data_IF_276284378760
#
_entry.id   IF_276284378760
#
_cell.length_a   1.000
_cell.length_b   1.000
_cell.length_c   1.000
_cell.angle_alpha   90.00
_cell.angle_beta   90.00
_cell.angle_gamma   90.00
#
_symmetry.space_group_name_H-M   'P 1'
#
loop_
_entity.id
_entity.type
_entity.pdbx_description
1 polymer ?
#
# COMPACT_ATOMS: atom_id res chain seq x y z
N UNK A 1 -16.93 16.43 25.53
CA UNK A 1 -17.06 16.25 24.00
C UNK A 1 -18.23 16.06 23.17
N UNK A 2 -18.47 16.68 22.53
CA UNK A 2 -20.10 16.07 22.08
C UNK A 2 -20.14 14.69 21.44
N UNK A 3 -20.79 13.66 22.14
CA UNK A 3 -21.12 12.67 21.25
C UNK A 3 -21.54 12.61 19.96
N UNK A 4 -20.93 11.74 18.91
CA UNK A 4 -21.73 12.02 17.73
C UNK A 4 -23.06 11.73 17.47
N UNK A 5 -23.90 12.45 17.03
CA UNK A 5 -25.69 12.75 16.59
C UNK A 5 -26.21 11.41 16.55
N UNK A 6 -25.24 9.73 16.33
CA UNK A 6 -25.90 8.78 16.25
C UNK A 6 -25.61 8.01 17.44
N UNK A 7 -25.07 8.43 18.37
CA UNK A 7 -24.74 8.43 19.60
C UNK A 7 -26.21 8.85 20.22
N UNK A 8 -26.39 9.65 19.95
CA UNK A 8 -28.17 10.39 20.72
C UNK A 8 -29.09 9.93 20.50
N UNK A 9 -28.74 8.51 20.26
CA UNK A 9 -29.91 7.53 20.44
C UNK A 9 -31.04 7.01 21.83
N UNK A 10 -32.36 7.08 21.23
CA UNK A 10 -33.02 6.79 22.56
C UNK A 10 -32.75 5.93 23.57
N UNK A 11 -32.56 4.48 22.60
CA UNK A 11 -32.14 3.45 23.36
C UNK A 11 -30.81 3.41 23.94
N UNK A 12 -30.01 3.96 23.11
CA UNK A 12 -28.60 4.40 23.94
C UNK A 12 -28.50 5.19 25.43
N UNK A 13 -29.15 6.10 25.24
CA UNK A 13 -29.29 7.02 26.60
C UNK A 13 -30.12 6.21 27.67
N UNK A 14 -31.21 5.79 27.34
CA UNK A 14 -32.27 5.52 28.54
C UNK A 14 -31.78 4.13 29.08
N UNK A 15 -30.76 3.23 27.82
CA UNK A 15 -30.80 1.83 28.15
C UNK A 15 -29.33 1.70 28.65
N UNK A 16 -28.54 1.66 27.44
CA UNK A 16 -26.93 1.45 27.20
C UNK A 16 -25.98 2.26 28.19
N UNK A 17 -26.73 3.38 28.37
CA UNK A 17 -25.59 4.47 29.46
C UNK A 17 -26.48 4.68 30.45
N UNK A 18 -27.16 3.87 30.91
CA UNK A 18 -27.90 4.10 32.27
C UNK A 18 -26.98 2.79 32.73
N UNK A 19 -25.98 3.10 33.73
CA UNK A 19 -25.07 2.56 34.76
C UNK A 19 -25.96 2.43 36.60
N UNK A 20 -27.28 2.67 36.45
CA UNK A 20 -27.94 2.53 37.92
C UNK A 20 -28.24 0.75 38.10
N UNK A 21 -28.11 0.59 39.23
CA UNK A 21 -28.61 -0.83 39.78
C UNK A 21 -29.75 -1.07 39.80
N UNK A 22 -30.82 -0.05 39.82
CA UNK A 22 -32.11 0.05 39.46
C UNK A 22 -32.77 -1.00 38.13
N UNK A 23 -33.69 -2.09 38.38
CA UNK A 23 -34.02 -2.76 36.96
C UNK A 23 -34.80 -1.58 36.10
N UNK A 24 -35.07 -1.94 35.23
CA UNK A 24 -35.78 -0.96 33.93
C UNK A 24 -37.02 -2.31 34.23
N UNK A 25 -38.34 -1.37 33.75
CA UNK A 25 -39.78 -1.99 33.40
C UNK A 25 -39.29 -3.70 32.88
N UNK A 26 -39.88 -4.64 33.41
CA UNK A 26 -39.59 -5.87 32.59
C UNK A 26 -38.29 -6.03 32.48
N UNK A 27 -37.34 -5.36 33.28
CA UNK A 27 -35.47 -6.26 32.87
C UNK A 27 -35.50 -7.54 33.73
N UNK A 28 -35.18 -8.56 32.83
CA UNK A 28 -34.73 -9.59 33.12
C UNK A 28 -33.05 -10.23 33.53
N UNK A 29 -32.64 -10.67 34.36
CA UNK A 29 -31.26 -10.94 33.85
C UNK A 29 -31.20 -12.53 34.19
N UNK A 30 -29.86 -12.97 33.92
CA UNK A 30 -29.77 -13.70 33.38
C UNK A 30 -27.80 -14.19 33.30
N UNK A 31 -27.61 -14.91 34.41
CA UNK A 31 -25.74 -15.38 33.68
C UNK A 31 -25.38 -15.42 32.73
N UNK A 32 -24.47 -15.29 32.73
CA UNK A 32 -23.60 -15.38 31.24
C UNK A 32 -23.12 -16.56 31.11
N UNK A 33 -22.92 -18.07 30.26
CA UNK A 33 -22.55 -18.74 30.58
C UNK A 33 -21.14 -18.56 29.84
N UNK A 34 -20.11 -19.26 30.60
CA UNK A 34 -18.55 -19.29 30.86
C UNK A 34 -17.97 -18.29 31.64
N UNK A 35 -18.88 -17.44 32.30
CA UNK A 35 -18.48 -15.65 32.13
C UNK A 35 -19.27 -15.97 33.76
N UNK A 36 -19.29 -16.20 34.64
CA UNK A 36 -20.59 -17.02 35.72
C UNK A 36 -20.51 -15.10 36.86
N UNK A 37 -19.57 -14.55 36.64
CA UNK A 37 -18.93 -13.31 37.15
C UNK A 37 -19.90 -12.03 36.80
N UNK A 38 -20.56 -12.27 35.97
CA UNK A 38 -21.63 -11.36 35.14
C UNK A 38 -22.99 -11.94 34.65
N UNK A 39 -23.85 -10.89 34.76
CA UNK A 39 -24.79 -11.39 34.54
C UNK A 39 -25.61 -10.42 33.28
N UNK A 40 -26.41 -10.68 32.25
CA UNK A 40 -26.83 -9.89 31.09
C UNK A 40 -28.50 -9.80 31.37
N UNK A 41 -28.80 -8.62 30.69
CA UNK A 41 -30.09 -8.27 30.85
C UNK A 41 -30.95 -8.71 29.37
N UNK A 42 -32.26 -8.76 29.04
CA UNK A 42 -32.87 -8.91 28.24
C UNK A 42 -33.22 -7.74 27.00
N UNK A 43 -32.25 -6.17 28.06
CA UNK A 43 -32.22 -5.34 27.18
C UNK A 43 -30.84 -4.71 26.63
N UNK A 44 -30.09 -5.62 26.91
CA UNK A 44 -28.50 -6.00 26.78
C UNK A 44 -27.40 -5.10 27.52
N UNK A 45 -28.15 -4.69 28.90
CA UNK A 45 -27.13 -3.91 29.98
C UNK A 45 -26.53 -4.99 30.32
N UNK A 46 -25.22 -5.25 30.78
CA UNK A 46 -24.13 -6.09 31.24
C UNK A 46 -23.93 -5.72 32.77
N UNK A 47 -24.01 -6.30 33.71
CA UNK A 47 -23.39 -6.27 35.00
C UNK A 47 -22.59 -6.89 35.47
N UNK A 48 -21.60 -6.74 36.47
CA UNK A 48 -20.70 -7.17 36.89
C UNK A 48 -21.30 -7.55 38.32
N UNK A 49 -21.25 -8.66 39.17
CA UNK A 49 -21.37 -9.41 40.31
C UNK A 49 -20.45 -9.14 41.69
N UNK A 50 -20.67 -8.92 42.29
CA UNK A 50 -19.88 -8.61 43.51
C UNK A 50 -18.88 -10.02 43.82
N UNK A 51 -17.92 -9.48 43.97
CA UNK A 51 -17.12 -10.70 44.08
C UNK A 51 -15.53 -10.61 44.85
N UNK A 52 -14.87 -11.70 45.20
CA UNK A 52 -13.38 -11.38 45.90
C UNK A 52 -12.38 -11.82 44.05
N UNK A 53 -11.60 -10.92 43.92
CA UNK A 53 -10.58 -10.75 43.07
C UNK A 53 -9.17 -10.67 43.31
N UNK A 54 -8.52 -11.43 42.50
CA UNK A 54 -6.75 -11.33 42.82
C UNK A 54 -6.18 -10.53 41.92
N UNK A 55 -5.51 -9.67 42.18
CA UNK A 55 -4.46 -8.82 41.21
C UNK A 55 -3.35 -9.86 40.82
N UNK A 56 -3.01 -9.84 40.23
CA UNK A 56 -1.46 -9.71 40.20
C UNK A 56 -0.21 -9.69 41.29
N UNK A 57 0.39 -10.35 42.14
CA UNK A 57 1.52 -10.51 42.80
C UNK A 57 0.07 -10.78 44.60
N UNK A 58 -0.88 -11.57 44.87
CA UNK A 58 -1.60 -12.04 45.34
C UNK A 58 -2.48 -11.36 46.70
N UNK A 59 -2.98 -9.86 45.82
CA UNK A 59 -3.65 -9.07 46.89
C UNK A 59 -5.09 -9.25 46.30
N UNK A 60 -5.88 -9.51 47.31
CA UNK A 60 -7.23 -9.97 47.18
C UNK A 60 -7.95 -8.63 47.40
N UNK A 61 -8.81 -8.09 46.54
CA UNK A 61 -9.85 -7.05 47.30
C UNK A 61 -11.35 -6.95 46.62
N UNK A 62 -12.19 -6.57 47.10
CA UNK A 62 -13.47 -6.99 46.48
C UNK A 62 -14.10 -5.77 45.70
N UNK A 63 -14.64 -6.45 44.75
CA UNK A 63 -15.44 -6.23 43.59
C UNK A 63 -16.68 -5.76 43.52
N UNK A 64 -17.29 -4.42 43.86
CA UNK A 64 -18.22 -4.33 44.04
C UNK A 64 -19.36 -4.60 42.93
N UNK A 65 -20.23 -4.87 42.80
CA UNK A 65 -21.45 -4.82 41.67
C UNK A 65 -21.76 -3.46 41.08
N UNK A 66 -21.61 -3.34 39.92
CA UNK A 66 -22.14 -2.50 38.87
C UNK A 66 -22.39 -2.57 37.73
N UNK A 67 -23.40 -2.03 37.04
CA UNK A 67 -23.44 -2.32 35.58
C UNK A 67 -21.81 -1.70 34.22
N UNK A 68 -21.48 -2.26 33.68
CA UNK A 68 -20.47 -2.33 32.82
C UNK A 68 -20.99 -1.20 32.10
N UNK A 69 -19.58 -0.43 31.65
CA UNK A 69 -19.41 0.27 30.54
C UNK A 69 -19.33 -0.38 28.87
N UNK A 70 -20.09 -0.52 28.14
CA UNK A 70 -20.31 -1.05 27.16
C UNK A 70 -18.93 -0.34 26.35
N UNK A 71 -19.02 -1.11 24.68
CA UNK A 71 -17.80 -0.54 23.80
C UNK A 71 -18.27 -0.06 22.66
N UNK A 72 -18.57 0.87 22.45
CA UNK A 72 -18.65 0.76 21.28
C UNK A 72 -17.37 0.98 19.66
N UNK A 73 -17.76 0.32 18.75
CA UNK A 73 -16.70 -0.06 17.30
C UNK A 73 -17.88 0.51 16.56
N UNK A 74 -17.10 1.23 15.58
CA UNK A 74 -17.19 2.50 14.33
C UNK A 74 -16.25 1.21 13.10
N UNK A 75 -17.19 1.45 11.86
CA UNK A 75 -16.27 0.77 10.65
C UNK A 75 -16.94 1.97 9.84
N UNK A 76 -15.85 2.31 9.21
CA UNK A 76 -16.15 3.30 7.79
C UNK A 76 -16.84 2.67 6.48
N UNK A 77 -17.96 2.53 6.19
CA UNK A 77 -18.89 2.16 5.22
C UNK A 77 -18.42 2.68 3.98
N UNK A 78 -17.24 2.72 3.00
CA UNK A 78 -17.32 3.56 2.03
C UNK A 78 -18.28 3.75 1.06
N UNK A 79 -19.12 2.30 0.42
CA UNK A 79 -19.92 2.61 -0.33
C UNK A 79 -20.95 3.32 -0.21
N UNK A 80 -21.64 3.32 1.17
CA UNK A 80 -22.72 4.39 2.02
C UNK A 80 -22.46 5.31 2.55
N UNK A 81 -20.78 5.76 2.64
CA UNK A 81 -20.31 6.90 3.11
C UNK A 81 -20.82 7.41 4.50
N UNK A 82 -21.30 5.68 5.26
CA UNK A 82 -21.69 6.42 6.70
C UNK A 82 -20.92 5.45 7.75
N UNK A 83 -20.76 5.84 8.98
CA UNK A 83 -20.69 4.62 9.67
C UNK A 83 -21.52 3.43 10.11
N UNK A 84 -20.91 2.20 10.42
CA UNK A 84 -21.67 0.89 11.09
C UNK A 84 -21.35 0.89 12.41
N UNK A 85 -21.92 0.58 13.43
CA UNK A 85 -21.74 0.61 14.74
C UNK A 85 -21.49 -0.33 15.14
N UNK A 86 -20.54 -1.38 16.22
CA UNK A 86 -21.27 -2.46 16.84
C UNK A 86 -20.95 -2.34 18.34
N UNK A 87 -21.68 -2.97 19.21
CA UNK A 87 -21.79 -2.31 21.00
C UNK A 87 -21.07 -4.11 21.17
N UNK A 88 -20.54 -3.81 22.23
CA UNK A 88 -19.64 -4.86 22.79
C UNK A 88 -19.25 -5.09 24.30
N UNK A 89 -19.49 -5.86 24.75
CA UNK A 89 -18.64 -5.70 26.59
C UNK A 89 -17.57 -6.61 26.57
N UNK A 90 -16.90 -5.94 27.95
CA UNK A 90 -15.59 -6.55 28.22
C UNK A 90 -16.03 -7.17 29.36
N UNK A 91 -15.47 -8.14 29.09
CA UNK A 91 -15.33 -9.58 30.17
C UNK A 91 -14.20 -9.65 30.64
N UNK A 92 -14.16 -10.55 31.62
CA UNK A 92 -12.82 -11.10 32.62
C UNK A 92 -13.17 -12.26 32.97
N UNK A 93 -12.04 -13.52 32.91
CA UNK A 93 -12.15 -14.75 33.38
C UNK A 93 -10.49 -14.68 33.32
N UNK A 94 -10.26 -15.39 34.79
CA UNK A 94 -9.14 -16.34 35.06
C UNK A 94 -8.07 -15.05 34.21
N UNK A 95 -7.71 -13.82 34.87
CA UNK A 95 -7.11 -12.75 34.39
C UNK A 95 -7.25 -12.01 33.30
N UNK A 96 -7.61 -13.26 32.15
CA UNK A 96 -7.90 -12.86 31.14
C UNK A 96 -9.11 -11.77 30.46
N UNK A 97 -8.99 -11.24 29.66
CA UNK A 97 -10.30 -10.37 28.90
C UNK A 97 -10.72 -10.70 27.96
N UNK A 98 -11.77 -10.31 28.22
CA UNK A 98 -12.61 -11.07 26.83
C UNK A 98 -13.26 -9.93 26.16
N UNK A 99 -13.89 -9.88 24.62
CA UNK A 99 -14.43 -8.78 24.33
C UNK A 99 -15.58 -9.65 23.70
N UNK A 100 -17.21 -9.90 23.94
CA UNK A 100 -18.13 -10.24 23.48
C UNK A 100 -19.10 -9.27 22.65
N UNK A 101 -19.82 -9.81 21.62
CA UNK A 101 -21.02 -9.11 21.15
C UNK A 101 -21.96 -8.82 22.34
N UNK A 102 -22.88 -7.76 22.41
CA UNK A 102 -24.16 -7.93 23.09
C UNK A 102 -25.06 -8.91 22.71
N UNK A 103 -24.95 -8.61 21.26
CA UNK A 103 -26.60 -8.46 20.38
C UNK A 103 -26.75 -10.73 20.80
N UNK A 104 -25.35 -10.81 20.57
CA UNK A 104 -25.12 -12.31 20.16
C UNK A 104 -25.44 -12.99 21.70
N UNK A 105 -24.92 -12.20 22.70
CA UNK A 105 -25.26 -12.80 24.03
C UNK A 105 -26.68 -12.77 24.65
N UNK A 106 -27.56 -10.95 24.16
CA UNK A 106 -29.00 -11.63 24.41
C UNK A 106 -29.60 -12.30 23.57
N UNK A 107 -29.74 -12.76 22.70
CA UNK A 107 -30.18 -13.63 21.67
C UNK A 107 -29.90 -14.74 22.77
N UNK A 108 -29.04 -15.56 22.45
CA UNK A 108 -28.20 -16.59 23.22
C UNK A 108 -28.95 -16.80 24.71
N UNK A 109 -28.58 -15.92 25.35
CA UNK A 109 -29.62 -15.97 26.88
C UNK A 109 -31.23 -15.91 26.92
N UNK A 110 -31.48 -15.05 26.31
CA UNK A 110 -33.16 -14.80 26.04
C UNK A 110 -33.93 -15.12 24.64
N UNK A 111 -33.55 -15.76 23.40
CA UNK A 111 -34.18 -15.89 22.88
C UNK A 111 -34.32 -17.64 22.08
N UNK A 112 -32.89 -17.69 21.76
CA UNK A 112 -32.34 -19.41 21.00
C UNK A 112 -30.90 -19.78 21.61
N UNK A 113 -30.68 -20.81 22.29
CA UNK A 113 -29.32 -21.19 22.50
C UNK A 113 -28.59 -21.99 21.22
N UNK A 114 -27.19 -20.98 20.77
CA UNK A 114 -26.55 -21.83 19.83
C UNK A 114 -24.92 -21.72 20.09
N UNK A 115 -24.61 -22.19 19.15
CA UNK A 115 -22.69 -22.44 19.56
C UNK A 115 -22.40 -20.65 18.89
N UNK A 116 -21.56 -20.16 20.43
CA UNK A 116 -21.44 -18.75 20.22
C UNK A 116 -20.41 -18.85 19.14
N UNK A 117 -19.57 -19.76 18.93
CA UNK A 117 -18.52 -20.03 17.93
C UNK A 117 -18.91 -19.36 16.49
N UNK A 118 -20.02 -19.70 16.10
CA UNK A 118 -20.51 -20.32 14.73
C UNK A 118 -20.90 -19.07 14.03
N UNK A 119 -20.22 -19.00 13.20
CA UNK A 119 -20.27 -17.69 11.91
C UNK A 119 -21.15 -17.86 10.43
N UNK A 120 -21.33 -19.11 10.51
CA UNK A 120 -22.60 -19.18 9.55
C UNK A 120 -24.00 -18.57 9.27
N UNK A 121 -24.40 -17.74 10.64
CA UNK A 121 -25.14 -16.70 10.76
C UNK A 121 -24.62 -15.29 11.55
N UNK A 122 -25.75 -14.23 11.19
CA UNK A 122 -25.70 -12.93 11.65
C UNK A 122 -26.69 -12.60 13.19
N UNK A 123 -26.67 -11.79 14.04
CA UNK A 123 -27.91 -11.68 14.41
C UNK A 123 -28.39 -9.85 14.33
N UNK A 124 -29.74 -9.96 13.73
CA UNK A 124 -29.93 -8.59 12.83
C UNK A 124 -30.88 -7.96 13.92
N UNK A 125 -31.63 -6.71 13.30
CA UNK A 125 -32.67 -5.60 14.23
C UNK A 125 -33.48 -5.59 13.54
N UNK A 126 -34.50 -6.11 14.07
CA UNK A 126 -35.77 -6.23 13.45
C UNK A 126 -36.61 -4.73 12.82
N UNK A 127 -35.92 -3.54 13.84
CA UNK A 127 -36.15 -2.10 13.53
C UNK A 127 -34.92 -1.57 12.83
N UNK A 128 -33.79 -2.50 12.41
CA UNK A 128 -32.65 -1.78 11.50
C UNK A 128 -31.99 -0.52 12.61
N UNK A 129 -32.29 -0.69 13.79
CA UNK A 129 -31.01 0.77 14.94
C UNK A 129 -30.35 -0.58 15.49
N UNK A 130 -29.22 -0.65 14.80
CA UNK A 130 -28.00 -1.01 15.63
C UNK A 130 -27.84 -1.09 16.93
N UNK A 131 -28.30 -0.39 18.09
CA UNK A 131 -28.33 0.06 18.95
C UNK A 131 -29.39 -0.98 20.10
N UNK A 132 -30.20 -0.49 19.50
CA UNK A 132 -32.07 -1.36 19.81
C UNK A 132 -31.34 -3.30 20.40
N UNK A 133 -30.54 -3.34 21.43
CA UNK A 133 -30.25 -4.92 22.21
C UNK A 133 -31.55 -5.66 22.41
N UNK A 134 -32.60 -4.83 22.81
CA UNK A 134 -33.81 -5.76 23.49
C UNK A 134 -34.17 -7.02 22.72
N UNK A 135 -34.33 -7.83 23.42
CA UNK A 135 -34.37 -9.47 22.91
C UNK A 135 -35.11 -9.56 21.89
N UNK A 136 -36.60 -8.97 21.72
CA UNK A 136 -37.74 -9.22 20.87
C UNK A 136 -37.34 -8.25 19.44
N UNK A 137 -36.43 -7.84 19.36
CA UNK A 137 -35.94 -6.88 18.32
C UNK A 137 -34.78 -7.85 17.79
N UNK A 138 -33.99 -8.56 18.15
CA UNK A 138 -32.97 -9.57 17.66
C UNK A 138 -33.64 -10.45 16.79
N UNK A 139 -33.29 -10.49 15.85
CA UNK A 139 -33.15 -12.20 14.85
C UNK A 139 -32.14 -12.87 14.48
N UNK A 140 -32.15 -14.07 14.41
CA UNK A 140 -31.58 -14.81 13.68
C UNK A 140 -31.43 -14.79 11.83
N UNK A 141 -30.46 -14.49 11.39
CA UNK A 141 -30.36 -14.41 9.85
C UNK A 141 -29.12 -14.91 9.31
N UNK A 142 -29.29 -15.96 7.74
CA UNK A 142 -28.34 -16.53 7.72
C UNK A 142 -27.56 -15.76 6.86
N UNK A 143 -26.14 -16.07 6.55
CA UNK A 143 -25.15 -14.67 5.96
C UNK A 143 -25.72 -14.84 4.54
N UNK A 144 -25.84 -15.82 3.87
CA UNK A 144 -26.90 -15.62 2.62
C UNK A 144 -27.93 -14.79 2.41
N UNK A 145 -28.59 -14.60 3.30
CA UNK A 145 -29.88 -13.69 3.79
C UNK A 145 -29.64 -12.02 3.70
N UNK A 146 -28.45 -12.20 4.50
CA UNK A 146 -27.37 -11.01 4.95
C UNK A 146 -27.20 -10.42 3.69
N UNK A 147 -26.23 -11.27 2.77
CA UNK A 147 -25.67 -10.84 1.25
C UNK A 147 -27.23 -10.34 0.40
N UNK A 148 -27.88 -10.89 0.77
CA UNK A 148 -29.27 -10.77 -0.28
C UNK A 148 -29.85 -9.29 -0.21
N UNK A 149 -29.86 -9.17 1.11
CA UNK A 149 -30.48 -7.96 1.81
C UNK A 149 -29.75 -7.16 1.62
N UNK A 150 -28.22 -6.86 2.01
CA UNK A 150 -27.30 -5.36 1.67
C UNK A 150 -27.14 -5.26 0.28
N UNK A 151 -27.77 -6.40 -0.78
CA UNK A 151 -27.71 -6.59 -2.49
C UNK A 151 -28.97 -5.33 -2.59
N UNK A 152 -29.96 -5.95 -1.85
CA UNK A 152 -32.02 -5.70 -2.72
C UNK A 152 -31.38 -4.08 -2.12
N UNK A 153 -30.97 -3.71 -0.43
CA UNK A 153 -31.39 -2.27 0.11
C UNK A 153 -30.03 -1.34 -0.91
N UNK A 154 -29.08 -1.81 -2.01
CA UNK A 154 -28.09 -1.50 -2.94
C UNK A 154 -27.43 -0.65 -1.45
N UNK A 155 -26.58 -1.85 -0.64
CA UNK A 155 -25.53 -1.41 0.25
C UNK A 155 -24.57 -1.89 -0.07
N UNK A 156 -24.33 -2.17 -1.04
CA UNK A 156 -22.69 -3.38 -1.86
C UNK A 156 -22.95 -3.21 -3.48
N UNK A 157 -21.47 -2.71 -4.38
CA UNK A 157 -21.28 -2.82 -5.85
C UNK A 157 -21.87 -4.33 -5.83
N UNK A 158 -23.01 -4.44 -6.97
CA UNK A 158 -23.51 -5.19 -7.37
C UNK A 158 -21.89 -5.74 -8.71
N UNK A 159 -20.70 -6.34 -8.59
CA UNK A 159 -19.69 -6.99 -9.41
C UNK A 159 -20.73 -7.94 -10.88
N UNK A 160 -21.44 -8.10 -10.50
CA UNK A 160 -21.99 -9.22 -11.79
C UNK A 160 -22.83 -7.63 -12.30
N UNK A 161 -23.19 -7.19 -12.41
CA UNK A 161 -23.48 -6.37 -12.99
C UNK A 161 -22.50 -5.12 -13.78
N UNK A 162 -21.41 -5.08 -13.29
CA UNK A 162 -20.25 -4.58 -13.92
C UNK A 162 -19.24 -5.58 -14.92
N UNK A 163 -19.76 -6.50 -14.69
CA UNK A 163 -18.79 -8.00 -15.34
C UNK A 163 -20.27 -8.18 -16.88
N UNK A 164 -21.05 -7.55 -16.77
CA UNK A 164 -22.15 -7.83 -17.48
C UNK A 164 -21.50 -6.55 -18.84
N UNK A 165 -21.21 -5.93 -18.49
CA UNK A 165 -20.43 -4.83 -19.38
C UNK A 165 -20.03 -5.22 -20.50
N UNK A 166 -20.43 -4.89 -21.91
CA UNK A 166 -19.51 -5.09 -23.09
C UNK A 166 -18.33 -3.81 -23.16
N UNK A 167 -17.24 -5.21 -23.80
CA UNK A 167 -15.89 -3.88 -23.63
C UNK A 167 -14.89 -4.59 -25.33
N UNK A 168 -14.40 -3.51 -25.20
CA UNK A 168 -13.36 -3.59 -26.50
C UNK A 168 -11.57 -4.18 -26.75
N UNK A 169 -11.29 -4.93 -26.93
CA UNK A 169 -9.95 -4.88 -26.68
C UNK A 169 -9.04 -4.31 -27.95
N UNK A 170 -8.02 -3.92 -27.79
CA UNK A 170 -7.24 -3.44 -28.14
C UNK A 170 -5.23 -3.87 -27.65
N UNK A 171 -4.37 -4.05 -29.34
CA UNK A 171 -3.57 -3.90 -29.08
C UNK A 171 -3.10 -2.87 -27.76
N UNK A 172 -1.17 -3.07 -27.52
CA UNK A 172 -0.91 -2.12 -26.35
C UNK A 172 -0.37 -0.24 -27.11
N UNK A 173 -0.55 -0.83 -28.11
CA UNK A 173 -0.28 0.51 -28.96
C UNK A 173 -1.67 1.22 -29.80
N UNK A 174 -2.78 0.33 -29.43
CA UNK A 174 -3.52 1.44 -29.60
C UNK A 174 -4.55 0.67 -31.26
N UNK A 175 -4.20 -0.34 -31.49
CA UNK A 175 -5.36 -1.21 -32.88
C UNK A 175 -5.92 -1.87 -32.26
N UNK A 176 -7.15 -2.15 -32.60
CA UNK A 176 -8.47 -2.62 -32.32
C UNK A 176 -8.41 -3.90 -32.75
N UNK A 177 -8.64 -4.77 -31.49
CA UNK A 177 -9.01 -6.32 -32.21
C UNK A 177 -10.32 -6.86 -32.05
N UNK A 178 -10.63 -6.57 -31.04
CA UNK A 178 -12.59 -7.12 -31.33
C UNK A 178 -13.51 -6.62 -30.14
N UNK A 179 -14.59 -6.94 -30.06
CA UNK A 179 -15.17 -6.85 -29.10
C UNK A 179 -16.31 -7.65 -28.27
N UNK A 180 -16.51 -7.66 -27.50
CA UNK A 180 -17.09 -8.78 -26.54
C UNK A 180 -18.55 -8.14 -26.30
N UNK A 181 -19.46 -8.93 -25.72
CA UNK A 181 -20.40 -8.82 -25.13
C UNK A 181 -20.85 -8.51 -23.67
N UNK A 182 -19.78 -9.03 -22.82
CA UNK A 182 -19.70 -9.00 -21.63
C UNK A 182 -18.01 -9.08 -21.14
N UNK A 183 -18.23 -8.57 -19.75
CA UNK A 183 -16.07 -9.37 -19.32
C UNK A 183 -16.12 -10.34 -19.05
N UNK A 184 -17.61 -11.36 -18.83
CA UNK A 184 -17.40 -13.12 -18.81
C UNK A 184 -17.30 -13.57 -20.07
N UNK A 185 -17.38 -13.32 -21.16
CA UNK A 185 -17.48 -13.75 -22.52
C UNK A 185 -15.92 -13.43 -22.90
N UNK A 186 -15.64 -12.41 -22.35
CA UNK A 186 -13.90 -12.13 -22.08
C UNK A 186 -12.95 -13.35 -21.26
N UNK A 187 -13.67 -13.82 -20.45
CA UNK A 187 -13.15 -14.82 -19.42
C UNK A 187 -13.12 -16.15 -20.20
N UNK A 188 -14.51 -16.67 -20.51
CA UNK A 188 -14.77 -18.01 -20.94
C UNK A 188 -14.00 -18.28 -22.83
N UNK A 189 -13.57 -16.97 -23.19
CA UNK A 189 -13.10 -17.26 -24.84
C UNK A 189 -11.26 -17.13 -24.30
N UNK A 190 -10.65 -16.04 -23.74
CA UNK A 190 -9.64 -15.66 -23.68
C UNK A 190 -8.79 -16.67 -22.08
N UNK A 191 -9.72 -17.22 -21.40
CA UNK A 191 -9.27 -17.62 -20.01
C UNK A 191 -8.56 -16.25 -19.16
N UNK A 192 -9.43 -15.08 -19.31
CA UNK A 192 -8.79 -14.17 -18.40
C UNK A 192 -9.73 -13.59 -17.48
N UNK A 193 -9.16 -13.72 -16.87
CA UNK A 193 -10.02 -13.53 -15.00
C UNK A 193 -10.74 -12.17 -15.12
N UNK A 194 -11.69 -11.91 -15.00
CA UNK A 194 -13.19 -11.15 -14.82
C UNK A 194 -12.68 -9.77 -14.31
N UNK A 195 -12.08 -9.90 -12.88
CA UNK A 195 -11.22 -8.79 -11.78
C UNK A 195 -10.12 -8.13 -12.99
N UNK A 196 -8.77 -8.82 -13.47
CA UNK A 196 -7.74 -8.08 -14.33
C UNK A 196 -8.64 -7.87 -15.49
N UNK A 197 -9.36 -7.59 -16.01
CA UNK A 197 -10.11 -6.92 -17.67
C UNK A 197 -10.81 -6.21 -16.38
N UNK A 198 -11.46 -5.84 -15.58
CA UNK A 198 -12.24 -4.67 -14.56
C UNK A 198 -10.83 -3.51 -14.07
N UNK A 199 -10.12 -4.17 -13.74
CA UNK A 199 -9.09 -3.39 -13.48
C UNK A 199 -8.22 -2.83 -14.64
N UNK A 200 -8.13 -3.69 -15.88
CA UNK A 200 -7.59 -2.55 -16.91
C UNK A 200 -8.55 -1.57 -17.66
N UNK A 201 -9.67 -2.27 -17.69
CA UNK A 201 -11.07 -0.98 -17.61
C UNK A 201 -10.96 0.42 -17.29
N UNK A 202 -10.85 0.26 -15.73
CA UNK A 202 -10.84 1.03 -14.40
C UNK A 202 -9.37 2.07 -14.35
N UNK A 203 -8.15 1.64 -15.66
CA UNK A 203 -6.88 1.87 -15.41
C UNK A 203 -6.15 1.57 -14.21
N UNK A 204 -6.54 1.02 -13.83
CA UNK A 204 -5.62 0.42 -12.46
C UNK A 204 -4.12 -0.13 -12.75
N UNK A 205 -4.26 -0.74 -13.95
CA UNK A 205 -3.44 -1.64 -14.57
C UNK A 205 -3.59 -1.23 -16.28
N UNK A 206 -2.00 -1.45 -17.03
CA UNK A 206 -2.09 -1.04 -18.15
C UNK A 206 -3.15 -1.75 -18.76
N UNK A 207 -2.79 -3.00 -18.76
CA UNK A 207 -2.96 -4.57 -19.52
C UNK A 207 -3.33 -5.64 -19.00
N UNK A 208 -4.18 -6.16 -19.14
CA UNK A 208 -4.81 -7.55 -19.02
C UNK A 208 -4.17 -8.45 -20.14
N UNK A 209 -3.85 -9.43 -20.11
CA UNK A 209 -3.80 -10.60 -20.98
C UNK A 209 -2.67 -10.22 -22.07
N UNK A 210 -2.35 -9.46 -21.62
CA UNK A 210 -1.39 -8.78 -23.48
C UNK A 210 -2.15 -7.86 -24.10
N UNK A 211 -3.49 -7.66 -23.57
CA UNK A 211 -4.40 -6.61 -24.34
C UNK A 211 -5.03 -5.19 -23.34
N UNK A 212 -5.01 -3.95 -24.01
CA UNK A 212 -6.28 -3.15 -23.33
C UNK A 212 -7.57 -2.84 -23.96
N UNK A 213 -7.86 -2.60 -22.53
CA UNK A 213 -9.27 -2.89 -22.32
C UNK A 213 -10.46 -1.53 -22.04
N UNK A 214 -11.11 -1.32 -22.40
CA UNK A 214 -12.08 -0.29 -22.39
C UNK A 214 -13.42 -0.92 -22.84
N UNK A 215 -14.49 0.02 -21.74
CA UNK A 215 -15.74 -0.27 -22.22
C UNK A 215 -16.37 0.10 -23.41
N UNK A 216 -17.17 -0.94 -24.05
CA UNK A 216 -17.61 -0.41 -25.51
C UNK A 216 -18.21 0.57 -25.09
N UNK A 217 -19.47 1.53 -24.78
CA UNK A 217 -19.56 3.02 -24.30
C UNK A 217 -18.88 3.80 -24.06
N UNK A 218 -17.76 3.46 -24.12
CA UNK A 218 -16.46 4.78 -23.70
C UNK A 218 -15.48 4.06 -24.16
N UNK A 219 -15.28 4.29 -25.74
CA UNK A 219 -14.09 4.28 -26.15
C UNK A 219 -12.44 4.94 -26.00
N UNK A 220 -11.57 4.06 -26.20
CA UNK A 220 -10.45 5.28 -25.86
C UNK A 220 -10.01 6.29 -26.96
N UNK A 221 -9.63 6.98 -26.39
CA UNK A 221 -9.06 7.89 -27.04
C UNK A 221 -7.49 7.86 -27.55
N UNK A 222 -6.68 8.78 -28.35
CA UNK A 222 -5.23 8.39 -29.22
C UNK A 222 -4.46 8.73 -27.68
N UNK A 223 -4.69 9.88 -26.75
CA UNK A 223 -4.20 9.87 -25.28
C UNK A 223 -4.16 8.96 -24.50
N UNK A 224 -5.05 7.95 -24.52
CA UNK A 224 -5.34 6.75 -23.46
C UNK A 224 -4.00 5.95 -24.20
N UNK A 225 -3.73 5.67 -25.29
CA UNK A 225 -2.53 5.03 -25.84
C UNK A 225 -1.46 5.20 -25.58
N UNK A 226 -1.38 6.88 -25.28
CA UNK A 226 -0.26 7.74 -25.09
C UNK A 226 0.89 6.68 -23.81
N UNK A 227 2.17 6.40 -23.92
CA UNK A 227 2.80 5.79 -23.11
C UNK A 227 3.19 6.53 -21.70
N UNK A 228 2.75 7.95 -22.46
CA UNK A 228 3.14 9.10 -20.87
C UNK A 228 2.04 10.07 -20.53
N UNK A 229 1.38 9.84 -19.77
CA UNK A 229 0.04 10.74 -18.90
C UNK A 229 0.99 12.01 -18.28
N UNK A 230 0.46 12.86 -18.87
CA UNK A 230 0.71 14.75 -18.53
C UNK A 230 1.18 14.49 -16.75
N UNK A 231 0.42 14.11 -16.38
CA UNK A 231 0.62 14.02 -14.81
C UNK A 231 1.87 12.95 -14.15
N UNK A 232 2.35 12.00 -15.32
CA UNK A 232 3.13 11.21 -14.90
C UNK A 232 4.82 12.00 -15.27
N UNK A 233 4.20 12.89 -16.33
CA UNK A 233 5.61 13.86 -16.33
C UNK A 233 6.15 15.41 -15.14
N UNK A 234 4.90 15.06 -14.12
CA UNK A 234 4.39 16.35 -13.66
C UNK A 234 5.03 15.87 -11.85
N UNK A 235 4.43 14.46 -11.70
CA UNK A 235 4.60 13.83 -10.44
C UNK A 235 5.89 13.20 -10.35
N UNK A 236 6.82 13.34 -11.25
CA UNK A 236 8.00 12.74 -11.22
C UNK A 236 9.20 12.92 -11.19
N UNK A 237 9.30 14.45 -12.12
CA UNK A 237 10.37 15.08 -12.74
C UNK A 237 11.71 14.81 -12.02
N UNK A 238 11.69 15.06 -10.97
CA UNK A 238 12.82 15.17 -9.82
C UNK A 238 12.80 13.74 -8.79
N UNK A 239 14.24 13.23 -9.14
CA UNK A 239 14.85 12.57 -8.15
C UNK A 239 14.69 12.68 -6.33
N UNK A 240 13.58 13.45 -5.80
CA UNK A 240 13.89 13.76 -4.51
C UNK A 240 14.98 12.83 -3.59
N UNK A 241 14.42 11.51 -3.70
CA UNK A 241 15.28 11.21 -2.53
C UNK A 241 17.23 11.53 -2.99
N UNK A 242 17.14 11.34 -4.01
CA UNK A 242 18.96 11.78 -4.39
C UNK A 242 19.17 13.20 -4.42
N UNK A 243 18.71 14.10 -4.20
CA UNK A 243 18.57 15.38 -4.15
C UNK A 243 18.43 15.99 -2.76
N UNK A 244 17.61 14.60 -1.70
CA UNK A 244 17.61 14.95 -0.19
C UNK A 244 19.20 14.22 0.34
N UNK A 245 19.55 13.18 0.05
CA UNK A 245 20.73 12.26 0.33
C UNK A 245 22.12 13.17 0.04
N UNK A 246 21.88 13.99 -1.21
CA UNK A 246 23.04 14.65 -1.62
C UNK A 246 23.17 16.36 -0.31
N UNK A 247 22.27 16.40 0.21
CA UNK A 247 22.15 17.67 0.94
C UNK A 247 21.53 18.71 0.43
N UNK A 248 20.54 18.24 -0.37
CA UNK A 248 19.50 19.59 -0.84
C UNK A 248 20.72 20.91 -1.69
N UNK A 249 20.93 20.67 -2.48
CA UNK A 249 21.69 20.98 -3.70
C UNK A 249 20.87 22.43 -4.60
N UNK A 250 21.47 23.46 -4.26
CA UNK A 250 20.59 24.51 -5.07
C UNK A 250 20.30 23.77 -6.29
N UNK A 251 19.23 23.90 -6.71
CA UNK A 251 19.07 23.41 -8.55
C UNK A 251 17.34 23.97 -9.08
N UNK A 252 17.63 24.47 -10.00
CA UNK A 252 16.38 24.24 -11.06
C UNK A 252 15.63 23.20 -10.88
N UNK A 253 14.59 23.21 -10.22
CA UNK A 253 13.78 22.02 -10.36
C UNK A 253 12.24 21.96 -11.44
N UNK A 254 12.07 22.93 -11.67
CA UNK A 254 11.74 22.44 -13.10
C UNK A 254 12.56 22.33 -14.29
N UNK A 255 14.06 22.34 -14.26
CA UNK A 255 14.81 21.84 -15.10
C UNK A 255 15.67 21.35 -14.70
N UNK A 256 15.72 20.08 -13.88
CA UNK A 256 17.15 19.63 -12.59
C UNK A 256 18.20 19.24 -13.83
N UNK A 257 19.36 19.17 -12.89
CA UNK A 257 20.27 18.50 -13.78
C UNK A 257 20.26 16.63 -13.74
N UNK A 258 21.13 16.52 -15.10
CA UNK A 258 20.72 15.18 -15.55
C UNK A 258 20.48 14.14 -14.61
N UNK A 259 21.42 13.74 -13.70
CA UNK A 259 21.39 12.95 -12.63
C UNK A 259 19.88 12.79 -12.24
N UNK A 260 19.59 13.99 -11.59
CA UNK A 260 17.97 14.41 -11.00
C UNK A 260 16.88 13.88 -11.47
N UNK A 261 17.15 14.63 -12.99
CA UNK A 261 15.87 14.68 -13.89
C UNK A 261 15.30 13.11 -14.34
N UNK A 262 14.37 12.95 -13.71
CA UNK A 262 13.74 11.54 -14.21
C UNK A 262 12.48 11.36 -15.43
N UNK A 263 12.30 12.71 -16.17
CA UNK A 263 11.68 13.23 -17.54
C UNK A 263 12.36 11.89 -18.48
N UNK A 264 11.49 11.30 -19.19
CA UNK A 264 11.91 10.54 -20.69
C UNK A 264 12.05 11.52 -21.64
N UNK A 265 11.43 12.75 -21.36
CA UNK A 265 12.00 14.01 -22.45
C UNK A 265 13.51 13.85 -22.59
N UNK A 266 13.92 13.78 -23.93
CA UNK A 266 15.81 14.03 -24.27
C UNK A 266 15.64 15.28 -23.99
N UNK A 267 16.89 16.09 -23.39
CA UNK A 267 18.00 17.01 -22.81
C UNK A 267 18.59 17.30 -24.22
N UNK A 268 18.69 18.66 -24.27
CA UNK A 268 19.68 19.40 -25.36
C UNK A 268 20.90 18.95 -25.31
N UNK A 269 21.21 18.45 -26.80
CA UNK A 269 22.82 17.19 -27.01
C UNK A 269 22.79 16.25 -26.10
N UNK A 270 21.91 15.67 -25.71
CA UNK A 270 21.40 14.05 -25.07
C UNK A 270 21.80 13.31 -26.40
N UNK A 271 22.37 11.93 -25.64
CA UNK A 271 22.22 10.85 -27.00
C UNK A 271 22.63 9.85 -26.16
N UNK A 272 21.98 8.61 -26.95
CA UNK A 272 21.70 6.94 -26.23
C UNK A 272 22.38 6.56 -26.96
N UNK A 273 23.21 5.01 -25.71
CA UNK A 273 23.88 3.88 -26.61
C UNK A 273 23.26 3.34 -25.90
N UNK A 274 23.60 1.54 -26.58
CA UNK A 274 22.83 0.54 -25.30
C UNK A 274 23.68 0.39 -24.22
N UNK A 275 22.93 0.17 -23.00
CA UNK A 275 23.86 -0.41 -21.50
C UNK A 275 24.90 -1.74 -21.81
N UNK A 276 26.31 -1.70 -21.85
CA UNK A 276 27.09 -2.79 -22.31
C UNK A 276 27.24 -3.77 -21.02
N UNK A 277 25.99 -4.53 -20.77
CA UNK A 277 25.98 -5.72 -19.75
C UNK A 277 25.23 -6.66 -20.65
N UNK A 278 25.72 -7.73 -20.83
CA UNK A 278 24.72 -9.11 -21.20
C UNK A 278 23.54 -9.44 -20.94
N UNK A 279 22.84 -9.16 -21.49
CA UNK A 279 21.33 -9.39 -21.01
C UNK A 279 20.37 -8.17 -20.89
N UNK A 280 21.46 -6.95 -21.22
CA UNK A 280 20.54 -5.28 -20.53
C UNK A 280 20.44 -4.79 -21.64
N UNK A 281 21.28 -5.08 -22.97
CA UNK A 281 21.48 -4.00 -24.06
C UNK A 281 20.25 -3.74 -24.98
N UNK A 282 18.79 -5.23 -25.28
CA UNK A 282 17.91 -4.56 -26.14
C UNK A 282 16.86 -3.55 -24.92
N UNK A 283 17.27 -3.86 -23.55
CA UNK A 283 16.69 -3.17 -22.70
C UNK A 283 16.48 -1.93 -22.13
N UNK A 284 17.62 -1.58 -21.53
CA UNK A 284 18.07 -0.53 -21.49
C UNK A 284 19.45 0.80 -22.23
N UNK A 285 19.34 1.86 -22.33
CA UNK A 285 20.34 2.26 -23.01
C UNK A 285 21.18 3.43 -21.92
N UNK A 286 22.31 3.69 -22.28
CA UNK A 286 22.48 4.96 -21.28
C UNK A 286 23.20 6.35 -22.30
N UNK A 287 22.19 7.81 -21.28
CA UNK A 287 22.54 8.90 -22.35
C UNK A 287 24.21 9.37 -21.92
N UNK A 288 24.73 10.36 -22.81
CA UNK A 288 26.10 10.88 -22.94
C UNK A 288 25.69 11.86 -21.65
N UNK A 289 24.63 12.19 -20.56
CA UNK A 289 24.66 13.12 -19.43
C UNK A 289 24.78 12.09 -18.50
N UNK A 290 24.22 10.83 -18.57
CA UNK A 290 24.39 10.14 -17.33
C UNK A 290 23.15 9.19 -17.00
N UNK A 291 21.89 10.05 -17.86
CA UNK A 291 20.74 9.22 -17.77
C UNK A 291 21.26 7.39 -17.84
N UNK A 292 19.89 6.93 -17.17
CA UNK A 292 19.97 6.03 -17.75
C UNK A 292 18.32 5.66 -17.99
N UNK A 293 17.77 5.05 -19.25
CA UNK A 293 16.47 4.53 -19.59
C UNK A 293 16.23 3.30 -19.64
N UNK A 294 15.19 2.70 -19.05
CA UNK A 294 14.92 1.32 -19.29
C UNK A 294 13.64 2.02 -20.85
N UNK A 295 13.81 0.66 -22.02
CA UNK A 295 12.94 1.20 -22.45
C UNK A 295 11.50 0.41 -22.79
N UNK A 296 10.14 0.78 -23.57
CA UNK A 296 9.34 -0.09 -23.01
C UNK A 296 9.45 -1.53 -24.01
N UNK A 297 8.55 -2.81 -23.31
CA UNK A 297 8.77 -3.61 -23.54
C UNK A 297 8.21 -4.50 -22.39
N UNK A 298 8.00 -5.73 -22.93
CA UNK A 298 7.04 -7.00 -21.90
C UNK A 298 8.48 -7.68 -21.18
N UNK A 299 7.90 -7.67 -20.24
CA UNK A 299 8.43 -8.37 -19.00
C UNK A 299 7.60 -10.00 -19.21
N UNK A 300 8.76 -11.60 -19.23
CA UNK A 300 8.71 -12.82 -19.39
C UNK A 300 8.84 -13.18 -18.41
N UNK A 301 9.23 -13.07 -17.19
CA UNK A 301 8.95 -13.51 -16.08
C UNK A 301 8.16 -13.46 -15.26
N UNK A 302 7.29 -14.37 -14.75
CA UNK A 302 6.14 -13.74 -13.77
C UNK A 302 4.60 -13.51 -14.48
N UNK A 303 3.97 -12.69 -14.27
CA UNK A 303 2.98 -12.00 -14.85
C UNK A 303 3.12 -11.15 -15.68
N UNK A 304 3.29 -11.57 -17.03
CA UNK A 304 3.66 -10.49 -18.47
C UNK A 304 2.55 -9.11 -18.44
N UNK A 305 3.97 -8.10 -17.77
CA UNK A 305 3.28 -6.45 -18.11
C UNK A 305 4.32 -6.18 -18.55
N UNK A 306 3.41 -5.31 -19.71
CA UNK A 306 4.17 -3.78 -20.19
C UNK A 306 4.58 -2.91 -19.63
N UNK A 307 5.66 -3.11 -19.70
CA UNK A 307 6.62 -2.01 -18.94
C UNK A 307 6.72 -0.71 -19.81
N UNK A 308 6.53 0.31 -19.04
CA UNK A 308 6.60 1.40 -20.07
C UNK A 308 8.35 2.11 -19.57
N UNK A 309 8.73 3.49 -20.79
CA UNK A 309 9.61 3.71 -20.70
C UNK A 309 9.71 4.71 -19.36
N UNK A 310 11.06 4.48 -18.65
CA UNK A 310 11.63 4.70 -17.61
C UNK A 310 13.06 5.76 -17.86
N UNK A 311 13.30 7.09 -17.13
CA UNK A 311 14.31 7.02 -16.84
C UNK A 311 14.83 6.76 -15.12
N UNK A 312 15.82 5.47 -14.83
CA UNK A 312 15.74 5.33 -13.74
C UNK A 312 16.41 5.85 -12.44
N UNK A 313 15.54 5.86 -11.78
CA UNK A 313 16.46 6.84 -10.55
C UNK A 313 18.05 6.21 -10.17
N UNK A 314 18.60 7.14 -9.80
CA UNK A 314 20.31 7.16 -9.46
C UNK A 314 20.20 7.39 -7.83
N UNK A 315 20.70 6.42 -7.47
CA UNK A 315 21.42 6.11 -5.41
C UNK A 315 22.75 6.53 -5.43
N UNK A 316 22.80 7.06 -4.02
CA UNK A 316 24.12 7.51 -3.43
C UNK A 316 24.86 6.27 -3.32
N UNK A 317 26.02 5.75 -3.50
CA UNK A 317 26.89 5.15 -2.62
C UNK A 317 28.29 6.06 -2.05
N UNK A 318 27.91 5.82 -0.82
CA UNK A 318 28.63 6.60 0.29
C UNK A 318 29.91 5.75 0.42
N UNK A 319 31.32 6.35 -0.45
CA UNK A 319 32.41 5.77 -0.27
C UNK A 319 33.31 5.71 0.76
N UNK A 320 33.41 7.04 1.62
CA UNK A 320 33.95 7.73 3.05
C UNK A 320 33.19 8.57 3.26
N UNK A 321 33.61 9.25 3.64
CA UNK A 321 33.41 10.47 4.86
C UNK A 321 33.33 12.29 3.43
N UNK A 322 34.02 11.87 3.05
CA UNK A 322 34.41 13.13 1.26
C UNK A 322 33.81 12.72 0.02
N UNK A 323 33.82 11.43 -0.24
CA UNK A 323 33.73 10.82 -1.28
C UNK A 323 32.47 9.87 -1.51
N UNK A 324 31.77 10.14 -2.44
CA UNK A 324 30.52 9.27 -3.06
C UNK A 324 30.61 8.79 -4.54
N UNK A 325 29.74 7.84 -4.85
CA UNK A 325 29.51 7.31 -6.48
C UNK A 325 27.96 7.44 -6.70
N UNK A 326 27.75 7.67 -7.69
CA UNK A 326 26.24 7.82 -8.30
C UNK A 326 25.90 5.49 -8.58
N UNK A 327 25.25 5.34 -8.31
CA UNK A 327 24.76 4.23 -9.13
C UNK A 327 23.21 3.88 -9.47
N UNK A 328 23.04 3.25 -10.35
CA UNK A 328 21.62 2.93 -11.12
C UNK A 328 21.46 1.42 -10.89
N UNK A 329 19.96 1.06 -10.85
CA UNK A 329 19.99 -0.86 -10.29
C UNK A 329 19.52 -1.27 -10.96
N UNK A 330 19.87 -1.76 -12.82
CA UNK A 330 19.16 -2.75 -13.10
C UNK A 330 18.99 -4.02 -13.31
N UNK A 331 17.34 -4.07 -13.60
CA UNK A 331 16.40 -5.58 -13.46
C UNK A 331 15.80 -6.18 -14.95
N UNK A 332 16.24 -7.33 -15.41
CA UNK A 332 15.96 -7.64 -16.42
C UNK A 332 15.90 -9.03 -16.24
N UNK A 333 14.39 -10.20 -16.22
CA UNK A 333 13.82 -11.44 -16.34
C UNK A 333 14.72 -11.89 -14.99
N UNK A 334 14.36 -10.90 -13.64
CA UNK A 334 14.87 -11.42 -12.16
C UNK A 334 16.59 -11.78 -12.05
N UNK A 335 17.25 -11.04 -13.04
CA UNK A 335 18.56 -10.73 -12.58
C UNK A 335 18.54 -9.31 -12.01
N UNK A 336 19.28 -9.16 -11.50
CA UNK A 336 19.60 -8.06 -10.82
C UNK A 336 21.29 -7.18 -10.88
N UNK A 337 21.43 -5.99 -11.63
CA UNK A 337 22.96 -5.61 -11.20
C UNK A 337 22.60 -4.20 -11.11
N UNK A 338 23.64 -3.59 -10.02
CA UNK A 338 24.08 -2.34 -9.79
C UNK A 338 25.21 -2.05 -10.10
N UNK A 339 25.19 -0.68 -11.32
CA UNK A 339 26.39 0.19 -12.42
C UNK A 339 26.46 0.92 -11.23
N UNK A 340 27.46 1.54 -11.46
CA UNK A 340 28.27 3.02 -10.91
C UNK A 340 28.03 3.94 -12.47
N UNK A 341 27.85 4.97 -12.33
CA UNK A 341 27.37 5.93 -13.02
C UNK A 341 29.01 6.02 -13.92
N UNK A 342 29.61 6.90 -13.35
CA UNK A 342 31.08 6.95 -13.98
C UNK A 342 31.47 6.03 -14.01
N UNK A 343 32.14 4.30 -13.71
CA UNK A 343 32.20 3.33 -14.90
C UNK A 343 31.97 3.29 -15.95
N UNK A 344 30.25 3.18 -16.15
CA UNK A 344 29.01 3.25 -17.19
C UNK A 344 29.72 4.50 -18.31
N UNK A 345 30.03 5.68 -17.52
CA UNK A 345 30.09 6.77 -18.98
C UNK A 345 31.26 6.60 -18.94
N UNK A 346 32.83 6.49 -18.73
CA UNK A 346 33.89 6.17 -19.42
C UNK A 346 34.12 5.04 -20.14
N UNK A 347 33.68 3.81 -19.45
CA UNK A 347 33.07 2.74 -20.49
C UNK A 347 32.57 2.91 -22.00
N UNK A 348 31.69 3.59 -22.20
CA UNK A 348 30.50 3.84 -23.18
C UNK A 348 31.43 5.01 -24.30
N UNK A 349 31.56 6.14 -23.24
CA UNK A 349 32.16 7.20 -23.64
C UNK A 349 33.90 8.05 -23.82
N UNK A 350 35.05 7.11 -23.45
CA UNK A 350 35.99 7.76 -23.02
C UNK A 350 37.00 6.35 -24.01
N UNK A 351 36.66 4.71 -22.73
CA UNK A 351 37.62 3.88 -23.54
C UNK A 351 37.00 2.26 -22.97
N UNK A 352 36.64 1.46 -23.62
CA UNK A 352 37.02 0.34 -23.27
C UNK A 352 37.93 -0.37 -22.43
N UNK A 353 36.99 -1.08 -21.28
CA UNK A 353 38.00 -1.84 -20.25
C UNK A 353 36.97 -2.82 -19.54
N UNK A 354 37.72 -3.75 -18.61
CA UNK A 354 36.44 -5.10 -18.00
C UNK A 354 35.74 -4.40 -17.18
N UNK A 355 34.25 -3.90 -17.36
CA UNK A 355 33.62 -3.79 -16.07
C UNK A 355 33.55 -4.82 -15.59
N UNK A 356 33.52 -5.61 -15.65
CA UNK A 356 34.15 -6.59 -14.20
C UNK A 356 35.01 -6.61 -13.32
N UNK A 357 36.78 -6.05 -13.77
CA UNK A 357 37.97 -6.01 -13.25
C UNK A 357 37.59 -5.11 -12.09
N UNK A 358 38.10 -5.74 -11.19
CA UNK A 358 38.10 -5.08 -9.79
C UNK A 358 39.25 -4.23 -10.02
N UNK A 359 40.51 -4.59 -10.72
CA UNK A 359 41.52 -3.93 -10.25
C UNK A 359 41.66 -2.54 -10.57
N UNK A 360 40.78 -2.43 -11.89
CA UNK A 360 40.27 -1.01 -12.35
C UNK A 360 39.41 -0.03 -12.21
N UNK A 361 39.75 1.41 -11.50
CA UNK A 361 38.82 2.05 -10.83
C UNK A 361 38.91 3.56 -12.00
N UNK A 362 37.56 3.54 -12.30
CA UNK A 362 37.25 5.34 -12.69
C UNK A 362 37.50 6.20 -11.40
N UNK A 363 37.92 7.41 -11.95
CA UNK A 363 37.90 8.32 -10.69
C UNK A 363 37.14 9.75 -11.60
N UNK A 364 36.18 10.31 -10.65
CA UNK A 364 35.64 11.28 -11.28
C UNK A 364 35.94 12.82 -10.43
N UNK A 365 36.75 13.84 -11.05
CA UNK A 365 36.94 14.58 -10.41
C UNK A 365 36.08 16.06 -10.74
N UNK A 366 34.95 15.47 -11.12
CA UNK A 366 33.50 17.09 -11.31
C UNK A 366 33.77 16.87 -10.18
N UNK A 367 33.18 18.67 -10.03
CA UNK A 367 33.14 19.33 -8.82
C UNK A 367 31.58 20.21 -9.36
N UNK A 368 30.71 19.59 -8.41
CA UNK A 368 30.27 18.82 -7.89
C UNK A 368 30.47 17.58 -8.80
N UNK A 369 30.91 16.12 -7.46
CA UNK A 369 30.96 15.06 -7.79
C UNK A 369 29.18 14.41 -8.55
N UNK A 370 28.09 15.05 -8.31
CA UNK A 370 26.87 14.17 -9.19
C UNK A 370 26.88 15.21 -10.43
N UNK A 371 28.08 16.09 -10.46
CA UNK A 371 27.66 16.63 -11.79
C UNK A 371 28.61 16.20 -12.77
N UNK A 372 28.39 14.79 -13.04
CA UNK A 372 29.66 14.16 -14.01
C UNK A 372 29.97 14.90 -15.35
N UNK A 373 30.98 15.51 -15.69
CA UNK A 373 31.83 15.99 -16.60
C UNK A 373 32.42 14.38 -17.32
N UNK A 374 32.03 13.67 -18.32
CA UNK A 374 32.92 13.01 -19.25
C UNK A 374 34.08 13.01 -19.03
N UNK A 375 34.67 14.52 -19.39
CA UNK A 375 36.32 15.08 -19.77
C UNK A 375 37.03 14.83 -18.54
N UNK A 376 35.91 14.86 -17.08
CA UNK A 376 36.66 14.50 -15.95
C UNK A 376 37.18 13.36 -15.23
N UNK A 377 36.56 12.47 -15.95
CA UNK A 377 36.58 10.73 -15.72
C UNK A 377 38.38 10.27 -16.17
N UNK A 378 38.68 9.45 -15.30
CA UNK A 378 40.21 9.07 -15.35
C UNK A 378 40.09 7.54 -15.19
N UNK A 379 40.31 6.68 -15.65
CA UNK A 379 40.80 4.76 -15.38
C UNK A 379 42.55 4.90 -15.09
N UNK A 380 42.07 4.04 -13.75
CA UNK A 380 43.46 4.02 -13.02
C UNK A 380 43.73 2.83 -12.51
N UNK A 381 44.98 2.27 -11.88
CA UNK A 381 44.83 1.02 -10.92
C UNK A 381 44.32 1.25 -9.56
N UNK A 382 43.74 0.32 -9.38
CA UNK A 382 42.94 0.72 -7.73
C UNK A 382 44.12 1.18 -7.26
N UNK A 383 45.34 0.44 -6.99
CA UNK A 383 46.44 0.58 -5.74
C UNK A 383 46.75 1.56 -5.94
N UNK A 384 47.03 2.28 -6.78
CA UNK A 384 47.67 3.73 -7.34
C UNK A 384 46.66 5.09 -6.83
N UNK A 385 45.18 4.53 -7.09
CA UNK A 385 44.09 5.49 -6.47
C UNK A 385 44.19 5.54 -4.82
N UNK A 386 44.37 4.27 -4.46
CA UNK A 386 43.87 3.66 -2.84
C UNK A 386 45.55 4.52 -1.98
N UNK A 387 46.64 4.64 -2.87
CA UNK A 387 47.83 5.12 -2.28
C UNK A 387 47.71 6.57 -2.27
N UNK A 388 47.31 7.38 -3.43
CA UNK A 388 47.22 8.94 -3.74
C UNK A 388 46.41 9.56 -2.45
N UNK A 389 44.98 8.80 -2.44
CA UNK A 389 44.50 9.53 -1.10
C UNK A 389 45.01 8.71 -0.07
N UNK A 390 45.68 7.91 0.44
CA UNK A 390 46.77 8.03 1.84
C UNK A 390 47.55 8.98 1.92
N UNK A 391 48.49 9.10 0.65
CA UNK A 391 49.48 10.52 0.32
C UNK A 391 48.76 12.03 0.25
N UNK A 392 47.54 12.14 0.11
CA UNK A 392 46.94 13.44 0.42
C UNK A 392 46.39 13.44 1.83
N UNK A 393 45.77 12.28 2.52
CA UNK A 393 45.63 12.44 4.22
C UNK A 393 46.99 12.92 5.23
N UNK A 394 48.27 12.54 4.65
CA UNK A 394 49.59 12.74 5.16
C UNK A 394 49.88 14.24 5.49
N UNK A 395 49.43 14.60 3.87
CA UNK A 395 50.06 16.16 3.49
C UNK A 395 49.23 17.17 4.29
N UNK A 396 48.11 16.62 4.18
CA UNK A 396 47.50 17.52 5.65
C UNK A 396 47.21 17.59 6.58
N UNK A 397 47.70 16.33 7.63
CA UNK A 397 48.20 16.20 9.06
C UNK A 397 49.41 16.73 9.08
N UNK A 398 50.24 17.00 8.33
CA UNK A 398 51.64 17.73 8.40
C UNK A 398 51.66 19.61 8.69
N UNK A 399 50.71 19.97 7.99
CA UNK A 399 50.69 21.38 7.37
C UNK A 399 50.32 21.99 9.14
N UNK A 400 49.27 21.05 9.94
CA UNK A 400 48.67 21.66 11.11
C UNK A 400 49.56 21.28 12.47
N UNK A 401 50.97 20.91 11.93
CA UNK A 401 51.74 20.86 13.09
C UNK A 401 52.84 21.61 12.93
N UNK A 402 53.22 22.41 11.73
CA UNK A 402 54.37 23.47 11.59
C UNK A 402 53.93 24.88 11.67
N UNK A 403 53.03 25.08 12.82
CA UNK A 403 52.33 26.55 13.45
C UNK A 403 51.98 25.84 14.77
N UNK A 404 53.12 25.98 15.28
CA UNK A 404 53.77 26.48 16.92
C UNK A 404 54.55 26.78 17.52
#
# INVERSE_FOLDING_TARGET
MKLPNELEDKYVREVLYNYSLENLPEEQWKPIEGFENYEISNYGRVKSLSRLSHISLGVEHWVSERIRKLLFTRQYNKYLKEYVYNVHCGLSLEGCKYTRSVARLVFYHFVEKFDIEDRSFMISYKDNNVFNKHSSNLEKISVKEKRLTTFRNDRSRNVHVDYMKPVSQYTVDGEFIASFESIYAVEEKLGIACESIMDAVNKNILTSGTFRWFLRDNPPQKEDFYMLKKTDILNGLLNKYLWEKLGKPIIDKDNPPSCFNLSVIELPGEYWVPVPISGFESRFVLSNKGRVKRLSGWNSRGRILFLQEKILSQKLIINSEKTYSLSCTLSNEGKYVRVVMSKLLYYCFVEKFDLSDRNMMVVNESDPLWDIAISKLSLHPANYVLKEKYRNHDRHSFHCRSKK
#
